data_IF_486150707759
#
_entry.id   IF_486150707759
#
_cell.length_a   1.000
_cell.length_b   1.000
_cell.length_c   1.000
_cell.angle_alpha   90.00
_cell.angle_beta   90.00
_cell.angle_gamma   90.00
#
_symmetry.space_group_name_H-M   'P 1'
#
loop_
_entity.id
_entity.type
_entity.pdbx_description
1 polymer ?
#
# COMPACT_ATOMS: atom_id res chain seq x y z
N UNK A 1 15.42 17.07 15.11
CA UNK A 1 16.73 17.44 15.50
C UNK A 1 17.41 17.84 15.58
N UNK A 2 17.70 18.62 15.06
CA UNK A 2 19.49 19.51 14.14
C UNK A 2 20.62 19.16 15.64
N UNK A 3 20.99 18.45 16.43
CA UNK A 3 21.22 17.89 17.44
C UNK A 3 21.27 16.76 16.97
N UNK A 4 20.73 16.19 16.63
CA UNK A 4 21.14 14.41 16.46
C UNK A 4 21.02 13.65 14.63
N UNK A 5 20.73 15.02 13.99
CA UNK A 5 20.60 14.34 12.62
C UNK A 5 19.59 13.25 12.18
N UNK A 6 18.69 12.81 13.05
CA UNK A 6 17.66 11.95 13.03
C UNK A 6 16.53 12.51 11.97
N UNK A 7 16.51 11.48 10.94
CA UNK A 7 14.93 11.48 10.82
C UNK A 7 13.98 10.18 10.41
N UNK A 8 12.79 10.42 10.90
CA UNK A 8 12.01 9.66 11.29
C UNK A 8 11.14 9.49 10.26
N UNK A 9 10.88 7.92 9.92
CA UNK A 9 9.17 7.62 8.10
C UNK A 9 8.86 6.91 9.20
N UNK A 10 7.23 7.36 9.33
CA UNK A 10 6.19 6.72 9.73
C UNK A 10 5.56 5.72 8.65
N UNK A 11 5.22 4.77 8.33
CA UNK A 11 3.89 4.32 7.62
C UNK A 11 3.05 3.58 7.83
N UNK A 12 1.67 3.42 7.64
CA UNK A 12 0.50 2.59 8.59
C UNK A 12 0.12 2.01 7.25
N UNK A 13 0.14 0.59 6.86
CA UNK A 13 -1.09 -0.33 5.98
C UNK A 13 -1.13 -1.24 6.71
N UNK A 14 -2.17 -1.90 5.48
CA UNK A 14 -2.87 -3.05 6.15
C UNK A 14 -2.06 -4.23 5.97
N UNK A 15 -1.63 -4.97 6.70
CA UNK A 15 -0.39 -6.07 6.55
C UNK A 15 -1.29 -6.72 5.43
N UNK A 16 -2.51 -7.58 5.25
CA UNK A 16 -3.22 -8.48 4.59
C UNK A 16 -3.64 -8.27 3.11
N UNK A 17 -3.75 -6.97 3.07
CA UNK A 17 -4.29 -6.05 1.99
C UNK A 17 -3.04 -5.38 1.24
N UNK A 18 -2.56 -4.19 1.42
CA UNK A 18 -1.32 -3.97 0.90
C UNK A 18 -0.34 -4.40 1.14
N UNK A 19 0.27 -5.13 2.15
CA UNK A 19 0.99 -5.50 2.93
C UNK A 19 1.46 -7.89 1.85
N UNK A 20 0.42 -8.01 1.53
CA UNK A 20 0.45 -9.11 0.78
C UNK A 20 -0.62 -9.34 -0.24
N UNK A 21 -2.00 -9.56 0.06
CA UNK A 21 -2.67 -9.83 -1.54
C UNK A 21 -2.96 -8.60 -2.52
N UNK A 22 -3.01 -7.70 -1.86
CA UNK A 22 -3.54 -6.41 -2.35
C UNK A 22 -2.16 -6.08 -3.33
N UNK A 23 -0.81 -6.23 -2.99
CA UNK A 23 0.36 -5.96 -3.65
C UNK A 23 0.27 -7.10 -4.67
N UNK A 24 0.14 -8.31 -4.23
CA UNK A 24 -0.03 -9.24 -5.55
C UNK A 24 -0.69 -8.85 -6.79
N UNK A 25 -2.06 -8.38 -6.07
CA UNK A 25 -2.55 -7.84 -7.28
C UNK A 25 -3.06 -6.69 -8.39
N UNK A 26 -1.89 -5.67 -7.46
CA UNK A 26 -1.42 -4.81 -8.19
C UNK A 26 -0.47 -5.25 -9.68
N UNK A 27 0.25 -6.13 -8.66
CA UNK A 27 1.34 -6.51 -9.99
C UNK A 27 0.68 -7.66 -10.72
N UNK A 28 -0.27 -8.42 -10.66
CA UNK A 28 -0.95 -9.03 -11.13
C UNK A 28 -1.85 -7.86 -12.48
N UNK A 29 -2.62 -7.33 -11.90
CA UNK A 29 -2.90 -5.96 -13.11
C UNK A 29 -2.17 -5.83 -13.63
N UNK A 30 -1.11 -4.80 -13.56
CA UNK A 30 -0.30 -4.75 -14.65
C UNK A 30 0.26 -6.04 -15.39
N UNK A 31 0.54 -6.96 -15.15
CA UNK A 31 1.14 -8.05 -15.78
C UNK A 31 0.29 -8.54 -16.58
N UNK A 32 -1.18 -8.19 -16.73
CA UNK A 32 -2.52 -8.17 -17.15
C UNK A 32 -2.88 -7.29 -18.13
N UNK A 33 -1.57 -6.16 -17.99
CA UNK A 33 -2.03 -5.02 -19.03
C UNK A 33 -3.61 -4.07 -18.23
N UNK A 34 -4.35 -4.66 -17.31
CA UNK A 34 -5.43 -3.77 -16.90
C UNK A 34 -4.51 -2.60 -15.66
N UNK A 35 -5.78 -1.39 -15.27
CA UNK A 35 -4.87 -0.63 -14.56
C UNK A 35 -4.76 -1.01 -13.38
N UNK A 36 -3.64 -0.50 -12.49
CA UNK A 36 -3.18 -1.04 -11.45
C UNK A 36 -3.91 -1.26 -10.10
N UNK A 37 -5.00 -0.19 -10.22
CA UNK A 37 -5.97 -0.10 -9.53
C UNK A 37 -7.22 -0.74 -9.18
N UNK A 38 -6.96 -1.68 -10.40
CA UNK A 38 -8.63 -2.44 -10.68
C UNK A 38 -8.63 -3.26 -9.76
N UNK A 39 -10.14 -3.18 -8.98
CA UNK A 39 -10.32 -4.36 -7.85
C UNK A 39 -9.93 -3.87 -6.50
N UNK A 40 -8.98 -2.57 -6.40
CA UNK A 40 -8.37 -2.59 -5.23
C UNK A 40 -8.60 -0.57 -4.65
N UNK A 41 -9.54 -0.30 -5.00
CA UNK A 41 -9.96 0.89 -4.86
C UNK A 41 -11.31 0.73 -2.77
N UNK A 42 -11.15 -0.09 -2.53
CA UNK A 42 -11.96 -0.66 -1.52
C UNK A 42 -11.24 0.78 -0.53
N UNK A 43 -12.59 1.52 0.30
CA UNK A 43 -11.51 2.52 1.15
C UNK A 43 -11.88 1.88 2.30
N UNK A 44 -10.92 2.03 3.35
CA UNK A 44 -11.12 2.02 4.64
C UNK A 44 -11.80 2.23 5.55
N UNK A 45 -12.43 0.77 6.45
CA UNK A 45 -13.45 0.43 7.41
C UNK A 45 -13.08 1.75 8.29
N UNK A 46 -14.48 2.38 8.72
CA UNK A 46 -14.74 3.39 9.78
C UNK A 46 -15.98 3.88 10.25
N UNK A 47 -16.04 3.95 11.72
CA UNK A 47 -15.92 2.66 12.86
C UNK A 47 -17.38 1.44 12.30
#
# INVERSE_FOLDING_TARGET
DERTNKLIVVSLIDNLVKGQAGSAVQNLNLMCGLDETEGLMHPGIYP
#
